data_IF_624091752608
#
_entry.id   IF_624091752608
#
_cell.length_a   1.000
_cell.length_b   1.000
_cell.length_c   1.000
_cell.angle_alpha   90.00
_cell.angle_beta   90.00
_cell.angle_gamma   90.00
#
_symmetry.space_group_name_H-M   'P 1'
#
loop_
_entity.id
_entity.type
_entity.pdbx_description
1 polymer ?
#
# COMPACT_ATOMS: atom_id res chain seq x y z
N UNK A 1 -4.71 23.63 15.77
CA UNK A 1 -5.58 23.52 14.91
C UNK A 1 -5.63 24.42 13.52
N UNK A 2 -4.44 25.39 13.55
CA UNK A 2 -3.73 26.11 12.65
C UNK A 2 -3.50 25.36 11.51
N UNK A 3 -2.62 24.43 11.49
CA UNK A 3 -1.89 23.25 10.49
C UNK A 3 -3.28 22.93 9.07
N UNK A 4 -4.31 22.99 10.15
CA UNK A 4 -5.48 21.94 9.43
C UNK A 4 -6.32 22.53 8.73
N UNK A 5 -6.60 24.12 9.02
CA UNK A 5 -7.57 24.84 8.07
C UNK A 5 -6.43 25.66 6.80
N UNK A 6 -5.18 25.23 7.02
CA UNK A 6 -3.96 25.30 6.04
C UNK A 6 -4.31 24.57 4.97
N UNK A 7 -4.14 23.22 5.37
CA UNK A 7 -4.20 21.93 4.47
C UNK A 7 -5.67 22.03 3.39
N UNK A 8 -7.17 21.98 4.05
CA UNK A 8 -7.78 22.60 3.77
C UNK A 8 -7.93 23.63 2.64
N UNK A 9 -8.00 24.92 2.74
CA UNK A 9 -7.39 26.15 2.05
C UNK A 9 -6.66 25.35 0.97
N UNK A 10 -5.11 25.34 1.22
CA UNK A 10 -4.60 24.51 0.08
C UNK A 10 -5.16 23.43 -0.44
N UNK A 11 -6.07 22.67 -0.21
CA UNK A 11 -6.40 21.51 -1.41
C UNK A 11 -7.43 22.62 -2.27
N UNK A 12 -8.10 23.65 -1.78
CA UNK A 12 -9.17 24.03 -2.24
C UNK A 12 -8.66 25.62 -3.45
N UNK A 13 -7.98 26.07 -2.94
CA UNK A 13 -7.31 27.06 -3.62
C UNK A 13 -5.60 27.37 -4.38
N UNK A 14 -4.68 26.57 -3.70
CA UNK A 14 -3.60 26.51 -4.06
C UNK A 14 -3.63 26.23 -5.64
N UNK A 15 -2.73 26.69 -6.79
CA UNK A 15 -2.48 26.32 -8.03
C UNK A 15 -2.73 24.95 -7.89
N UNK A 16 -3.17 23.85 -9.29
CA UNK A 16 -3.35 22.87 -9.45
C UNK A 16 -1.53 22.32 -9.74
N UNK A 17 -0.58 22.88 -10.42
CA UNK A 17 0.79 22.15 -10.88
C UNK A 17 1.40 22.42 -8.89
N UNK A 18 1.36 23.51 -8.73
CA UNK A 18 1.96 22.95 -6.98
C UNK A 18 1.68 22.11 -5.95
N UNK A 19 0.22 22.23 -6.01
CA UNK A 19 -0.01 21.31 -4.81
C UNK A 19 -0.19 19.72 -5.26
N UNK A 20 -0.22 19.46 -6.74
CA UNK A 20 0.25 18.11 -7.39
C UNK A 20 1.35 17.76 -6.95
N UNK A 21 2.46 18.51 -6.97
CA UNK A 21 3.71 18.85 -7.06
C UNK A 21 4.06 18.31 -5.18
N UNK A 22 3.49 18.99 -4.50
CA UNK A 22 3.26 19.50 -2.97
C UNK A 22 3.07 18.19 -2.21
N UNK A 23 1.89 17.31 -2.76
CA UNK A 23 1.02 16.00 -2.50
C UNK A 23 1.73 14.42 -3.15
N UNK A 24 2.15 15.10 -4.59
CA UNK A 24 2.73 13.66 -5.03
C UNK A 24 3.94 13.35 -4.75
N UNK A 25 5.03 14.23 -4.84
CA UNK A 25 6.31 13.98 -3.65
C UNK A 25 6.80 13.20 -2.62
N UNK A 26 6.23 13.34 -1.50
CA UNK A 26 5.96 13.00 -0.97
C UNK A 26 5.36 11.28 -0.95
N UNK A 27 4.40 10.87 -1.79
CA UNK A 27 3.70 9.69 -1.89
C UNK A 27 4.97 8.91 -3.05
N UNK A 28 5.34 9.60 -4.09
CA UNK A 28 6.68 9.30 -4.64
C UNK A 28 7.91 8.51 -4.04
N UNK A 29 8.44 9.42 -2.72
CA UNK A 29 9.19 9.06 -2.00
C UNK A 29 8.83 8.02 -1.17
N UNK A 30 7.55 7.57 -0.33
CA UNK A 30 7.00 6.91 0.36
C UNK A 30 7.44 5.19 -0.72
N UNK A 31 6.65 5.24 -1.53
CA UNK A 31 6.35 4.37 -3.25
C UNK A 31 8.27 3.55 -3.12
N UNK A 32 8.93 4.81 -3.10
CA UNK A 32 10.72 4.39 -3.84
C UNK A 32 11.03 3.79 -2.53
N UNK A 33 10.73 4.54 -1.12
CA UNK A 33 11.55 3.66 0.13
C UNK A 33 11.11 2.70 -0.03
N UNK A 34 9.80 2.14 -0.45
CA UNK A 34 9.09 1.04 -0.04
C UNK A 34 9.78 -0.16 -1.31
N UNK A 35 10.20 0.02 -1.95
CA UNK A 35 10.90 -0.52 -2.98
C UNK A 35 12.19 -0.47 -2.75
N UNK A 36 12.56 0.18 -2.42
CA UNK A 36 14.11 0.09 -1.47
C UNK A 36 13.99 -1.34 -0.41
N UNK A 37 12.98 -0.90 0.47
CA UNK A 37 12.84 -2.08 1.66
C UNK A 37 12.81 -3.36 0.84
N UNK A 38 12.06 -3.63 -0.49
CA UNK A 38 11.92 -5.16 -0.88
C UNK A 38 12.89 -5.67 -1.51
N UNK A 39 13.66 -5.03 -2.23
CA UNK A 39 14.96 -5.33 -2.61
C UNK A 39 15.96 -5.64 -1.69
N UNK A 40 15.92 -4.72 -0.63
CA UNK A 40 17.20 -4.96 0.86
C UNK A 40 16.32 -6.48 0.97
N UNK A 41 15.09 -6.66 1.52
CA UNK A 41 14.75 -7.87 2.48
C UNK A 41 15.71 -9.13 1.55
N UNK A 42 14.92 -8.80 0.29
CA UNK A 42 14.93 -9.87 -0.64
C UNK A 42 16.49 -10.58 -0.54
N UNK A 43 17.62 -9.45 -0.77
CA UNK A 43 19.10 -9.58 -0.81
C UNK A 43 19.12 -10.43 0.73
N UNK A 44 18.46 -9.54 1.38
CA UNK A 44 18.64 -10.51 3.11
C UNK A 44 18.51 -12.31 3.49
N UNK A 45 17.31 -12.13 2.79
CA UNK A 45 16.39 -13.86 2.54
C UNK A 45 17.51 -14.49 1.42
N UNK A 46 18.12 -14.05 0.44
CA UNK A 46 18.82 -14.54 -0.32
C UNK A 46 20.38 -14.57 0.09
N UNK A 47 20.95 -14.34 1.13
CA UNK A 47 22.43 -14.46 1.78
C UNK A 47 21.92 -15.57 3.00
N UNK A 48 21.24 -16.15 3.15
CA UNK A 48 20.58 -17.38 4.03
C UNK A 48 21.37 -18.58 3.99
N UNK A 49 21.89 -18.23 2.15
CA UNK A 49 22.28 -19.58 1.89
C UNK A 49 21.25 -21.43 1.96
N UNK A 50 20.13 -20.74 2.14
CA UNK A 50 18.89 -22.22 3.04
C UNK A 50 18.47 -21.95 1.33
N UNK A 51 18.34 -22.83 0.17
CA UNK A 51 17.13 -22.82 -0.76
C UNK A 51 15.81 -23.00 -0.18
N UNK A 52 15.71 -23.76 0.91
CA UNK A 52 14.17 -24.22 1.13
C UNK A 52 13.59 -22.83 1.76
N UNK A 53 14.32 -21.89 2.66
CA UNK A 53 13.98 -20.23 2.82
C UNK A 53 13.97 -19.65 2.15
N UNK A 54 14.14 -19.40 0.64
CA UNK A 54 14.27 -18.60 -0.11
C UNK A 54 12.83 -19.15 -0.77
N UNK A 55 12.29 -20.55 -0.72
CA UNK A 55 11.61 -21.06 -1.71
C UNK A 55 10.43 -21.01 -0.82
N UNK A 56 10.29 -20.74 0.94
CA UNK A 56 9.07 -20.14 1.67
C UNK A 56 8.70 -19.10 1.76
N UNK A 57 9.26 -18.22 1.31
CA UNK A 57 9.42 -16.69 0.42
C UNK A 57 8.11 -16.60 -0.52
N UNK A 58 9.04 -17.44 -1.26
CA UNK A 58 8.20 -17.10 -2.44
C UNK A 58 6.52 -17.84 -2.70
N UNK A 59 6.49 -19.27 -2.06
CA UNK A 59 5.66 -19.56 -2.01
C UNK A 59 4.22 -18.84 -0.90
N UNK A 60 4.88 -18.05 0.17
CA UNK A 60 4.00 -17.35 1.29
C UNK A 60 3.88 -16.16 0.11
N UNK A 61 4.36 -15.44 -0.70
CA UNK A 61 3.86 -13.94 -0.97
C UNK A 61 2.89 -13.83 -2.07
N UNK A 62 1.78 -14.76 -2.29
CA UNK A 62 0.56 -14.52 -2.82
C UNK A 62 -0.60 -14.66 -1.77
N UNK A 63 -0.55 -15.00 -0.38
CA UNK A 63 -0.93 -14.83 0.72
C UNK A 63 -0.99 -13.73 1.48
N UNK A 64 0.33 -12.77 1.03
CA UNK A 64 0.56 -11.14 1.59
C UNK A 64 -0.03 -9.98 0.58
N UNK A 65 0.25 -10.74 -0.91
CA UNK A 65 -0.96 -10.00 -1.91
C UNK A 65 -2.17 -10.03 -1.45
N UNK A 66 -2.89 -10.71 -1.36
CA UNK A 66 -4.01 -10.85 -0.97
C UNK A 66 -4.48 -9.87 0.36
N UNK A 67 -4.14 -10.13 1.58
CA UNK A 67 -4.24 -9.30 2.79
C UNK A 67 -3.74 -7.71 2.32
N UNK A 68 -2.95 -7.48 1.60
CA UNK A 68 -2.56 -6.04 0.86
C UNK A 68 -3.88 -5.46 0.12
N UNK A 69 -4.08 -6.30 -0.57
CA UNK A 69 -5.20 -5.99 -1.82
C UNK A 69 -6.26 -5.50 -0.99
N UNK A 70 -6.61 -6.17 0.05
CA UNK A 70 -7.78 -5.82 1.02
C UNK A 70 -7.74 -4.43 1.94
N UNK A 71 -6.25 -4.33 1.98
CA UNK A 71 -6.13 -3.43 3.07
C UNK A 71 -6.03 -1.94 1.83
N UNK A 72 -5.41 -2.30 0.71
CA UNK A 72 -5.96 -1.14 -0.44
C UNK A 72 -7.57 -0.70 -0.55
N UNK A 73 -8.05 -1.90 -1.08
CA UNK A 73 -9.11 -2.08 -1.39
C UNK A 73 -10.34 -1.11 -0.32
N UNK A 74 -9.69 -0.97 1.32
CA UNK A 74 -10.22 -0.30 1.91
C UNK A 74 -9.72 1.42 2.23
N UNK A 75 -8.59 1.27 2.06
CA UNK A 75 -7.60 2.35 2.31
C UNK A 75 -8.28 3.57 0.95
N UNK A 76 -7.59 2.48 -0.29
CA UNK A 76 -8.22 3.47 -1.53
C UNK A 76 -9.60 4.24 -1.59
N UNK A 77 -10.64 3.28 -1.60
CA UNK A 77 -11.78 3.45 -1.29
C UNK A 77 -12.58 4.72 -0.37
N UNK A 78 -11.75 4.48 0.72
CA UNK A 78 -12.15 5.54 2.21
C UNK A 78 -11.43 6.23 1.41
N UNK A 79 -10.49 6.61 1.15
CA UNK A 79 -9.49 8.09 1.19
C UNK A 79 -9.89 8.94 0.02
N UNK A 80 -11.01 8.31 -0.95
CA UNK A 80 -11.54 9.06 -2.21
C UNK A 80 -12.74 9.60 -1.35
N UNK A 81 -13.73 8.82 -0.94
CA UNK A 81 -14.88 9.26 -0.26
C UNK A 81 -14.68 10.50 1.07
N UNK A 82 -13.67 9.81 1.98
CA UNK A 82 -13.37 10.93 2.77
C UNK A 82 -12.83 12.36 2.37
N UNK A 83 -12.26 12.48 0.87
CA UNK A 83 -11.63 13.70 -0.02
C UNK A 83 -12.51 14.25 -0.17
N UNK A 84 -13.59 13.59 -0.85
CA UNK A 84 -14.63 14.02 -1.06
C UNK A 84 -15.42 15.15 -0.14
N UNK A 85 -16.01 14.25 0.93
CA UNK A 85 -16.55 14.77 2.41
C UNK A 85 -15.84 16.04 2.54
N UNK A 86 -14.52 16.20 2.92
CA UNK A 86 -13.62 17.38 3.44
C UNK A 86 -14.19 18.21 1.90
N UNK A 87 -14.15 18.42 0.57
CA UNK A 87 -14.49 19.19 -0.19
C UNK A 87 -15.77 19.45 -0.23
N UNK A 88 -16.68 19.14 0.11
CA UNK A 88 -18.09 18.89 0.92
C UNK A 88 -18.57 19.96 2.13
N UNK A 89 -17.51 19.95 2.80
CA UNK A 89 -17.28 20.22 4.05
C UNK A 89 -18.43 19.36 4.84
N UNK A 90 -18.69 18.12 4.93
CA UNK A 90 -19.58 17.25 5.78
C UNK A 90 -18.81 16.64 6.56
N UNK A 91 -17.46 17.20 7.62
CA UNK A 91 -16.41 16.73 8.11
C UNK A 91 -17.04 15.64 9.11
N UNK A 92 -18.16 15.97 9.74
CA UNK A 92 -19.20 14.38 10.61
C UNK A 92 -18.84 13.20 10.24
N UNK A 93 -19.61 13.05 8.75
CA UNK A 93 -19.53 12.16 7.70
C UNK A 93 -18.34 11.25 7.50
N UNK A 94 -17.31 12.62 7.18
CA UNK A 94 -15.91 12.09 7.27
C UNK A 94 -14.76 11.19 7.92
N UNK A 95 -15.56 11.38 9.64
CA UNK A 95 -14.93 11.08 10.71
C UNK A 95 -15.67 9.66 10.75
N UNK A 96 -16.92 9.60 10.72
CA UNK A 96 -17.38 8.28 10.39
C UNK A 96 -17.04 7.53 9.81
N UNK A 97 -17.02 8.15 8.34
CA UNK A 97 -16.68 7.29 7.35
C UNK A 97 -14.91 6.59 7.82
N UNK A 98 -14.09 7.44 8.24
CA UNK A 98 -12.79 6.75 8.87
C UNK A 98 -12.70 5.90 9.99
N UNK A 99 -13.40 6.29 10.80
CA UNK A 99 -13.93 5.23 11.77
C UNK A 99 -14.34 3.81 11.56
N UNK A 100 -15.35 3.98 10.80
CA UNK A 100 -15.73 2.78 10.22
C UNK A 100 -15.12 2.17 9.23
N UNK A 101 -14.16 2.54 8.15
CA UNK A 101 -13.03 1.68 7.83
C UNK A 101 -11.54 1.57 8.79
N UNK A 102 -11.87 2.51 9.41
CA UNK A 102 -10.64 1.82 10.64
C UNK A 102 -10.65 0.33 11.31
N UNK A 103 -12.00 0.31 12.14
CA UNK A 103 -12.63 -0.71 12.93
C UNK A 103 -13.07 -2.03 11.77
N UNK A 104 -13.43 -1.61 10.67
CA UNK A 104 -13.53 -2.92 9.03
C UNK A 104 -12.31 -2.82 8.78
N UNK A 105 -11.05 -2.64 8.60
CA UNK A 105 -9.76 -2.96 8.81
C UNK A 105 -9.10 -3.69 10.05
N UNK A 106 -9.46 -3.35 10.92
CA UNK A 106 -8.75 -4.24 11.85
C UNK A 106 -9.96 -5.72 12.28
N UNK A 107 -11.30 -5.44 11.83
CA UNK A 107 -11.79 -6.75 11.59
C UNK A 107 -11.74 -8.01 10.54
N UNK A 108 -11.14 -7.09 9.71
CA UNK A 108 -11.10 -7.81 8.40
C UNK A 108 -9.54 -8.44 8.56
N UNK A 109 -8.61 -7.71 9.23
CA UNK A 109 -7.27 -8.40 9.57
C UNK A 109 -7.35 -9.46 10.48
N UNK A 110 -8.10 -9.27 11.54
CA UNK A 110 -8.57 -10.62 12.32
C UNK A 110 -9.12 -11.61 12.16
N UNK A 111 -9.95 -11.51 10.98
CA UNK A 111 -10.15 -12.62 9.90
C UNK A 111 -9.53 -13.57 9.25
N UNK A 112 -8.44 -12.55 8.40
CA UNK A 112 -7.48 -12.82 7.73
C UNK A 112 -6.85 -13.58 8.73
N UNK A 113 -6.50 -13.26 10.19
CA UNK A 113 -5.63 -13.97 11.08
C UNK A 113 -6.30 -15.66 11.54
N UNK A 114 -7.37 -15.66 11.62
CA UNK A 114 -8.20 -16.76 12.03
C UNK A 114 -8.11 -17.67 10.94
N UNK A 115 -8.78 -17.70 9.61
CA UNK A 115 -8.78 -18.19 8.26
C UNK A 115 -7.21 -18.57 7.72
N UNK A 116 -6.45 -17.94 7.67
CA UNK A 116 -5.29 -18.04 7.38
C UNK A 116 -4.24 -18.80 8.51
N UNK A 117 -4.67 -18.70 9.65
CA UNK A 117 -3.78 -19.82 10.62
C UNK A 117 -4.44 -21.46 10.44
N UNK A 118 -5.94 -21.24 10.41
CA UNK A 118 -6.82 -22.32 10.34
C UNK A 118 -6.60 -23.41 9.10
N UNK A 119 -6.29 -22.33 7.89
CA UNK A 119 -6.36 -22.93 6.35
C UNK A 119 -4.77 -22.48 6.59
N UNK A 120 -3.90 -22.50 6.89
CA UNK A 120 -2.67 -22.20 6.50
C UNK A 120 -1.68 -23.16 5.68
N UNK A 121 -1.63 -24.26 6.07
CA UNK A 121 -1.35 -25.61 4.70
C UNK A 121 -1.68 -25.97 4.11
N UNK A 122 -3.34 -26.46 3.72
CA UNK A 122 -3.83 -26.08 2.99
C UNK A 122 -3.62 -24.83 1.83
N UNK A 123 -3.71 -23.78 2.27
CA UNK A 123 -3.18 -22.53 1.72
C UNK A 123 -1.95 -22.88 0.89
N UNK A 124 -0.67 -22.89 1.36
CA UNK A 124 0.89 -22.92 1.73
C UNK A 124 0.84 -24.71 -0.21
N UNK A 125 -0.07 -25.50 0.48
CA UNK A 125 -0.28 -26.21 -0.64
C UNK A 125 -0.45 -26.15 -2.13
N UNK A 126 -1.65 -25.49 -1.50
CA UNK A 126 -2.31 -24.54 -2.70
C UNK A 126 -1.19 -23.45 -3.98
N UNK A 127 -0.52 -23.12 -2.87
CA UNK A 127 0.60 -22.14 -3.22
C UNK A 127 1.71 -22.77 -3.93
N UNK A 128 1.50 -23.95 -3.86
CA UNK A 128 2.95 -24.57 -4.89
C UNK A 128 4.42 -25.17 -3.05
N UNK A 129 3.59 -25.08 -2.45
CA UNK A 129 5.06 -25.75 -0.77
C UNK A 129 5.04 -27.00 -1.39
N UNK A 130 6.18 -27.79 -1.60
CA UNK A 130 6.82 -28.94 -1.42
C UNK A 130 6.67 -29.42 -0.16
N UNK A 131 6.95 -30.54 0.33
CA UNK A 131 7.47 -31.01 1.65
C UNK A 131 8.78 -30.44 2.75
N UNK A 132 9.54 -30.35 1.87
CA UNK A 132 11.05 -29.68 2.16
C UNK A 132 10.35 -28.24 2.32
N UNK A 133 9.89 -27.79 1.63
CA UNK A 133 9.22 -25.88 1.82
C UNK A 133 8.54 -25.72 3.25
N UNK A 134 7.27 -26.55 3.18
CA UNK A 134 6.32 -26.28 4.08
C UNK A 134 6.74 -26.15 5.39
N UNK A 135 7.91 -26.36 6.20
CA UNK A 135 7.79 -25.80 7.44
C UNK A 135 8.52 -24.71 7.27
N UNK A 136 9.28 -24.66 6.89
CA UNK A 136 9.80 -23.00 6.83
C UNK A 136 8.61 -21.96 6.19
N UNK A 137 7.87 -22.71 5.03
CA UNK A 137 6.85 -21.49 4.96
C UNK A 137 5.52 -21.65 5.77
N UNK A 138 5.15 -22.51 6.56
CA UNK A 138 4.59 -22.78 7.83
C UNK A 138 5.14 -21.47 8.87
N UNK A 139 6.28 -21.70 8.95
CA UNK A 139 6.86 -20.81 10.30
C UNK A 139 6.90 -19.64 9.68
N UNK A 140 7.15 -18.95 8.52
CA UNK A 140 7.58 -17.35 8.10
C UNK A 140 6.46 -16.76 8.26
N UNK A 141 4.86 -17.86 7.34
CA UNK A 141 3.49 -17.10 6.75
C UNK A 141 2.82 -17.13 8.11
N UNK A 142 3.05 -17.63 9.48
CA UNK A 142 2.28 -17.77 10.60
C UNK A 142 2.61 -16.55 11.17
N UNK A 143 3.98 -16.04 11.42
CA UNK A 143 4.21 -14.76 11.88
C UNK A 143 3.45 -13.59 10.83
N UNK A 144 3.84 -13.68 10.03
CA UNK A 144 2.99 -12.40 9.19
C UNK A 144 1.73 -12.37 8.89
N UNK A 145 1.04 -13.48 8.97
CA UNK A 145 -0.64 -13.62 9.57
C UNK A 145 -1.46 -12.96 10.54
N UNK A 146 -0.64 -12.90 11.69
CA UNK A 146 -0.78 -12.68 12.71
C UNK A 146 -0.44 -11.01 12.44
N UNK A 147 0.38 -10.72 11.27
CA UNK A 147 0.29 -9.38 11.29
C UNK A 147 -0.29 -8.79 10.48
N UNK A 148 -1.89 -9.76 9.64
CA UNK A 148 -2.40 -8.96 8.98
C UNK A 148 -3.27 -7.65 9.36
N UNK A 149 -3.39 -8.13 10.80
CA UNK A 149 -4.27 -6.76 11.33
C UNK A 149 -3.44 -5.27 11.38
N UNK A 150 -2.15 -5.67 11.38
CA UNK A 150 -1.29 -4.17 11.46
C UNK A 150 -1.09 -3.90 9.89
N UNK A 151 -1.00 -4.99 9.04
CA UNK A 151 -1.03 -4.16 7.35
C UNK A 151 -2.12 -3.83 6.69
N UNK A 152 -3.52 -4.52 7.02
CA UNK A 152 -4.34 -3.60 6.61
C UNK A 152 -5.18 -2.26 7.41
N UNK A 153 -4.65 -2.27 8.47
CA UNK A 153 -5.11 -1.42 9.42
C UNK A 153 -3.88 0.24 8.78
N UNK A 154 -2.23 -0.57 8.49
CA UNK A 154 -1.76 0.37 7.90
C UNK A 154 -2.25 1.29 6.88
N UNK A 155 -2.68 0.23 6.09
CA UNK A 155 -2.68 1.07 4.30
C UNK A 155 -4.29 1.52 4.57
N UNK A 156 -4.87 1.44 5.10
CA UNK A 156 -5.99 2.16 5.65
C UNK A 156 -5.67 3.61 6.41
N UNK A 157 -5.18 3.39 7.54
CA UNK A 157 -5.03 4.77 7.85
C UNK A 157 -3.82 5.62 6.88
N UNK A 158 -3.00 5.30 6.13
CA UNK A 158 -2.02 5.87 5.52
C UNK A 158 -2.96 6.31 4.49
N UNK A 159 -3.91 5.78 3.93
CA UNK A 159 -4.67 6.36 2.77
C UNK A 159 -5.45 7.41 3.80
N UNK A 160 -6.29 7.18 4.41
CA UNK A 160 -6.90 8.45 5.02
C UNK A 160 -6.19 9.45 5.26
N UNK A 161 -5.06 9.16 6.00
CA UNK A 161 -4.19 10.98 6.16
C UNK A 161 -4.14 11.92 4.84
N UNK A 162 -3.86 10.59 3.72
CA UNK A 162 -3.53 11.22 2.50
C UNK A 162 -4.48 12.21 1.96
N UNK A 163 -5.45 11.42 2.63
CA UNK A 163 -7.36 12.30 2.06
C UNK A 163 -7.55 13.29 2.53
N UNK A 164 -6.90 13.69 3.92
CA UNK A 164 -6.99 14.98 4.73
C UNK A 164 -5.90 16.04 4.02
N UNK A 165 -5.10 15.75 3.14
CA UNK A 165 -3.82 16.66 2.27
C UNK A 165 -2.84 16.23 3.24
N UNK A 166 -2.81 15.16 4.30
CA UNK A 166 -1.11 15.17 4.65
C UNK A 166 -0.09 14.31 4.45
N UNK A 167 0.33 14.50 2.99
CA UNK A 167 1.08 12.94 1.98
C UNK A 167 2.30 13.15 2.89
N UNK A 168 2.52 14.36 3.66
CA UNK A 168 4.55 14.21 4.32
C UNK A 168 3.79 13.63 5.73
N UNK A 169 3.16 13.39 6.27
CA UNK A 169 2.79 12.22 7.46
C UNK A 169 3.06 11.28 7.03
N UNK A 170 2.31 10.59 5.81
CA UNK A 170 2.20 9.61 5.58
C UNK A 170 3.20 8.91 5.01
N UNK A 171 4.06 9.54 4.44
CA UNK A 171 5.60 9.10 3.78
C UNK A 171 6.67 9.05 5.13
N UNK A 172 6.56 10.05 6.34
CA UNK A 172 7.20 9.47 7.15
C UNK A 172 7.10 8.29 7.97
N UNK A 173 5.56 8.05 8.07
CA UNK A 173 5.31 6.78 8.65
C UNK A 173 5.59 5.26 8.26
N UNK A 174 5.51 5.59 6.47
CA UNK A 174 6.01 4.44 5.62
C UNK A 174 7.18 4.09 5.62
N UNK A 175 8.24 5.21 5.28
CA UNK A 175 9.43 5.49 5.75
C UNK A 175 10.18 5.26 7.25
N UNK A 176 9.40 5.05 8.13
CA UNK A 176 9.47 4.63 9.82
C UNK A 176 9.50 3.30 9.64
N UNK A 177 8.02 2.33 9.03
CA UNK A 177 7.86 1.51 8.80
C UNK A 177 9.40 0.79 7.85
N UNK A 178 9.64 1.27 6.24
CA UNK A 178 10.54 0.26 6.42
C UNK A 178 12.18 0.46 6.58
N UNK A 179 12.07 1.54 6.78
CA UNK A 179 13.56 1.96 7.71
C UNK A 179 13.88 1.19 9.23
N UNK A 180 12.99 0.50 9.73
CA UNK A 180 13.10 -0.29 10.80
C UNK A 180 13.20 -1.62 10.43
N UNK A 181 12.20 -1.94 8.97
CA UNK A 181 12.77 -2.96 9.14
C UNK A 181 13.51 -3.35 8.55
N UNK A 182 14.59 -2.61 7.21
CA UNK A 182 15.87 -2.89 6.77
C UNK A 182 16.78 -3.04 8.15
N UNK A 183 16.69 -2.73 9.33
CA UNK A 183 17.73 -2.39 10.26
C UNK A 183 17.38 -3.65 11.50
N UNK A 184 16.08 -4.29 11.23
CA UNK A 184 15.50 -5.38 12.20
C UNK A 184 15.97 -6.49 11.51
N UNK A 185 15.94 -6.97 10.33
CA UNK A 185 15.95 -8.18 9.21
C UNK A 185 17.49 -8.45 9.52
N UNK A 186 18.50 -7.89 9.47
CA UNK A 186 19.64 -8.32 9.92
C UNK A 186 20.29 -8.22 11.14
N UNK A 187 19.42 -8.34 12.11
CA UNK A 187 19.87 -8.39 13.41
C UNK A 187 18.73 -9.66 13.72
N UNK A 188 17.54 -9.73 13.22
CA UNK A 188 16.76 -11.22 13.59
C UNK A 188 17.55 -12.46 12.91
N UNK A 189 17.48 -12.22 11.43
CA UNK A 189 18.34 -13.06 10.63
C UNK A 189 19.17 -14.32 10.93
N UNK A 190 20.37 -12.83 10.94
CA UNK A 190 21.85 -13.32 11.58
C UNK A 190 22.42 -13.14 12.93
N UNK A 191 21.91 -11.79 13.71
CA UNK A 191 22.71 -11.80 14.94
C UNK A 191 22.04 -12.94 16.12
N UNK A 192 20.52 -12.77 15.75
CA UNK A 192 19.85 -13.76 16.64
C UNK A 192 20.23 -15.43 16.42
N UNK A 193 20.32 -15.40 14.85
CA UNK A 193 20.26 -16.92 14.03
C UNK A 193 18.80 -17.33 14.15
N UNK A 194 17.75 -16.11 13.67
CA UNK A 194 16.77 -16.33 13.61
C UNK A 194 15.94 -17.44 11.91
N UNK A 195 17.29 -17.12 11.21
CA UNK A 195 16.98 -17.28 9.63
C UNK A 195 15.54 -16.44 9.32
N UNK A 196 15.04 -17.25 8.30
CA UNK A 196 13.55 -16.55 7.59
C UNK A 196 12.67 -16.33 8.73
N UNK A 197 12.60 -17.06 9.92
CA UNK A 197 11.58 -16.55 11.24
C UNK A 197 12.03 -15.06 11.48
N UNK A 198 13.41 -15.13 11.49
CA UNK A 198 13.85 -13.40 11.42
C UNK A 198 13.06 -12.26 10.91
N UNK A 199 13.25 -12.43 9.47
CA UNK A 199 12.96 -12.05 8.09
C UNK A 199 10.88 -11.28 8.77
N UNK A 200 10.03 -12.73 8.95
CA UNK A 200 9.16 -12.87 9.37
C UNK A 200 8.68 -11.51 10.21
N UNK A 201 9.41 -11.59 11.90
CA UNK A 201 9.36 -10.98 13.04
C UNK A 201 9.84 -9.20 12.95
N UNK A 202 10.56 -9.16 11.85
CA UNK A 202 11.21 -7.57 11.63
C UNK A 202 10.42 -6.86 10.93
N UNK A 203 9.68 -7.51 9.97
CA UNK A 203 8.47 -7.27 9.42
C UNK A 203 7.19 -6.65 10.27
N UNK A 204 6.89 -7.87 11.04
CA UNK A 204 5.69 -7.52 11.75
C UNK A 204 6.19 -6.59 12.56
N UNK A 205 7.02 -6.48 13.55
CA UNK A 205 7.56 -5.34 14.23
C UNK A 205 7.52 -4.13 14.00
N UNK A 206 7.83 -4.08 12.98
CA UNK A 206 8.20 -2.36 12.08
C UNK A 206 6.64 -2.32 11.86
N UNK A 207 5.47 -3.13 11.35
CA UNK A 207 4.27 -2.89 11.41
C UNK A 207 3.49 -2.48 12.34
N UNK A 208 4.01 -3.34 13.53
CA UNK A 208 2.72 -2.58 14.82
C UNK A 208 3.77 -1.00 15.00
N UNK A 209 5.21 -0.70 14.88
CA UNK A 209 5.60 0.28 15.62
C UNK A 209 4.87 1.27 14.36
N UNK A 210 4.68 1.40 12.91
CA UNK A 210 4.23 1.90 12.28
C UNK A 210 3.21 1.89 12.43
N UNK A 211 2.12 1.06 13.13
CA UNK A 211 1.20 1.57 13.70
C UNK A 211 0.12 2.36 14.60
N UNK A 212 1.33 2.09 15.68
CA UNK A 212 1.01 3.25 16.49
C UNK A 212 1.51 4.46 16.46
N UNK A 213 2.47 4.91 15.73
CA UNK A 213 2.85 6.10 15.06
C UNK A 213 1.93 6.35 14.52
N UNK A 214 1.08 5.67 13.59
CA UNK A 214 -0.15 6.18 12.38
C UNK A 214 -1.60 6.65 13.88
N UNK A 215 -1.81 5.51 14.70
CA UNK A 215 -2.75 5.62 15.72
C UNK A 215 -2.37 7.52 16.64
N UNK A 216 -1.08 7.26 16.52
CA UNK A 216 -0.82 8.39 17.86
C UNK A 216 -0.98 9.63 16.58
N UNK A 217 -1.18 9.52 15.60
CA UNK A 217 -1.58 10.81 14.40
C UNK A 217 -2.66 11.44 14.80
N UNK A 218 -3.79 10.53 15.02
CA UNK A 218 -5.18 10.59 15.20
C UNK A 218 -5.78 10.70 16.58
N UNK A 219 -4.63 10.17 17.35
CA UNK A 219 -4.96 10.41 19.06
C UNK A 219 -4.79 12.04 19.47
N UNK A 220 -3.38 12.64 18.81
CA UNK A 220 -2.88 13.88 19.10
C UNK A 220 -3.55 14.86 18.98
N UNK A 221 -4.54 14.88 18.11
CA UNK A 221 -5.44 15.97 17.62
C UNK A 221 -4.87 16.91 16.06
N UNK A 222 -3.76 16.10 15.57
CA UNK A 222 -3.09 16.72 14.63
C UNK A 222 -3.76 16.26 13.35
N UNK A 223 -4.69 15.13 13.26
CA UNK A 223 -5.28 14.78 11.94
C UNK A 223 -6.95 15.85 11.77
N UNK A 224 -7.17 16.20 10.76
CA UNK A 224 -8.75 17.19 10.85
C UNK A 224 -9.67 16.08 11.09
N UNK A 225 -9.43 14.40 10.74
CA UNK A 225 -10.46 13.70 10.48
C UNK A 225 -10.39 12.53 11.77
N UNK A 226 -11.35 12.58 12.76
CA UNK A 226 -11.21 11.82 14.30
C UNK A 226 -11.80 10.54 13.73
N UNK A 227 -10.78 9.51 14.76
CA UNK A 227 -11.34 8.04 14.51
C UNK A 227 -11.59 7.77 16.49
N UNK A 228 -13.16 7.42 16.27
CA UNK A 228 -13.75 7.13 17.60
C UNK A 228 -14.58 5.72 17.58
N UNK A 229 -14.93 5.09 18.31
CA UNK A 229 -15.84 4.16 18.52
C UNK A 229 -16.96 4.82 18.28
N UNK A 230 -17.23 6.01 18.97
CA UNK A 230 -18.27 6.31 18.37
C UNK A 230 -18.86 7.23 17.35
N UNK A 231 -17.89 7.16 16.80
CA UNK A 231 -18.16 7.42 15.24
C UNK A 231 -18.12 6.36 14.42
N UNK A 232 -18.02 5.55 14.70
CA UNK A 232 -18.23 4.06 13.91
C UNK A 232 -19.90 3.95 13.68
N UNK A 233 -20.04 3.16 12.55
CA UNK A 233 -21.25 3.31 12.12
C UNK A 233 -21.88 2.39 10.95
N UNK A 234 -22.38 1.17 11.07
CA UNK A 234 -22.75 0.24 10.37
C UNK A 234 -23.95 0.82 9.15
N UNK A 235 -23.43 1.95 8.46
CA UNK A 235 -24.43 3.19 7.35
C UNK A 235 -23.95 2.14 5.86
N UNK A 236 -25.05 1.38 4.96
CA UNK A 236 -24.97 0.66 4.20
C UNK A 236 -24.27 1.50 2.70
N UNK A 237 -24.79 2.95 3.15
CA UNK A 237 -24.39 4.29 2.43
C UNK A 237 -22.89 4.67 1.93
N UNK A 238 -22.61 4.77 3.19
CA UNK A 238 -20.46 4.10 3.57
C UNK A 238 -20.10 3.26 2.96
N UNK A 239 -20.25 2.11 3.35
CA UNK A 239 -20.02 0.62 2.66
C UNK A 239 -19.78 0.81 1.24
N UNK A 240 -21.20 1.35 0.66
CA UNK A 240 -21.46 1.01 -0.93
C UNK A 240 -20.56 2.29 -1.36
N UNK A 241 -20.31 3.38 -0.65
CA UNK A 241 -18.93 4.94 -1.04
C UNK A 241 -18.12 4.45 -1.31
N UNK A 242 -17.25 3.47 -0.38
CA UNK A 242 -16.13 2.58 -0.32
C UNK A 242 -15.35 1.92 -1.41
N UNK A 243 -16.68 0.92 -1.45
CA UNK A 243 -16.67 -0.50 -2.17
C UNK A 243 -16.52 -0.07 -3.42
N UNK A 244 -17.07 0.99 -4.47
CA UNK A 244 -17.19 1.64 -5.33
C UNK A 244 -15.64 1.83 -6.01
N UNK A 245 -15.27 2.44 -5.51
CA UNK A 245 -13.79 2.60 -5.57
C UNK A 245 -12.40 1.12 -5.14
N UNK A 246 -12.64 0.51 -3.89
CA UNK A 246 -11.59 0.01 -3.01
C UNK A 246 -12.40 -1.29 -4.24
N UNK A 247 -13.75 -1.93 -4.16
CA UNK A 247 -13.45 -3.22 -5.31
C UNK A 247 -12.52 -2.93 -6.98
N UNK A 248 -12.64 -1.85 -7.34
CA UNK A 248 -12.06 -1.24 -8.96
C UNK A 248 -10.55 -1.74 -8.39
N UNK A 249 -10.14 -1.08 -7.35
CA UNK A 249 -8.39 -1.34 -6.71
C UNK A 249 -8.05 -2.96 -6.90
N UNK A 250 -9.02 -3.56 -6.04
CA UNK A 250 -9.02 -5.30 -6.06
C UNK A 250 -8.89 -5.88 -6.73
N UNK A 251 -9.92 -5.28 -7.61
CA UNK A 251 -10.02 -6.03 -8.83
C UNK A 251 -8.59 -5.69 -10.24
N UNK A 252 -8.23 -4.65 -10.38
CA UNK A 252 -6.74 -4.23 -10.95
C UNK A 252 -6.20 -4.75 -10.32
N UNK A 253 -5.58 -5.10 -9.07
CA UNK A 253 -4.67 -5.78 -8.38
C UNK A 253 -4.66 -6.83 -8.78
N UNK A 254 -5.99 -7.75 -8.91
CA UNK A 254 -5.64 -9.57 -9.37
C UNK A 254 -5.52 -9.65 -10.33
N UNK A 255 -6.56 -8.69 -11.19
CA UNK A 255 -5.86 -8.61 -12.89
C UNK A 255 -4.53 -8.36 -13.13
N UNK A 256 -4.00 -7.62 -12.14
CA UNK A 256 -2.74 -7.27 -12.59
C UNK A 256 -1.54 -8.29 -12.58
N UNK A 257 -2.06 -9.49 -11.18
CA UNK A 257 -1.33 -10.40 -10.94
C UNK A 257 -1.77 -11.39 -12.09
N UNK A 258 -3.08 -11.76 -12.34
CA UNK A 258 -3.15 -12.60 -13.65
C UNK A 258 -2.52 -12.61 -14.77
N UNK A 259 -2.51 -10.92 -15.04
CA UNK A 259 -1.28 -10.43 -16.49
C UNK A 259 -0.51 -10.96 -16.56
N UNK A 260 0.54 -10.27 -15.29
CA UNK A 260 1.85 -11.27 -15.09
C UNK A 260 2.37 -12.75 -15.05
N UNK A 261 1.10 -13.57 -14.53
CA UNK A 261 1.03 -14.71 -14.69
C UNK A 261 0.94 -15.59 -16.47
N UNK A 262 -0.10 -14.56 -17.19
CA UNK A 262 0.22 -14.69 -18.14
C UNK A 262 1.06 -14.64 -19.17
N UNK A 263 2.13 -13.32 -18.88
CA UNK A 263 2.64 -13.44 -19.96
C UNK A 263 4.16 -14.19 -19.60
N UNK A 264 4.43 -14.62 -18.25
CA UNK A 264 5.47 -15.76 -18.02
C UNK A 264 5.06 -16.68 -18.74
N UNK A 265 3.53 -17.74 -18.89
CA UNK A 265 3.09 -18.68 -19.64
C UNK A 265 3.56 -18.19 -21.16
N UNK A 266 3.39 -17.30 -21.73
CA UNK A 266 2.96 -16.70 -22.88
C UNK A 266 4.83 -16.62 -23.22
N UNK A 267 5.71 -16.31 -22.57
CA UNK A 267 7.24 -16.19 -22.70
C UNK A 267 7.90 -17.72 -22.33
N UNK A 268 7.35 -18.87 -22.45
CA UNK A 268 7.75 -19.98 -22.06
C UNK A 268 7.86 -20.99 -23.25
N UNK A 269 7.40 -20.35 -24.59
CA UNK A 269 7.96 -21.33 -25.82
C UNK A 269 8.90 -20.93 -26.51
N UNK A 270 9.34 -19.38 -25.84
CA UNK A 270 10.76 -18.61 -25.98
C UNK A 270 12.25 -19.19 -25.54
N UNK A 271 11.98 -19.91 -24.37
CA UNK A 271 13.39 -20.68 -23.36
C UNK A 271 12.94 -19.90 -22.35
N UNK A 272 13.84 -20.35 -21.45
CA UNK A 272 14.09 -19.94 -19.93
C UNK A 272 15.22 -18.44 -20.24
N UNK A 273 15.84 -18.02 -21.21
CA UNK A 273 16.61 -17.17 -21.48
C UNK A 273 15.06 -15.67 -21.61
N UNK A 274 14.37 -16.01 -22.25
CA UNK A 274 13.32 -14.97 -22.62
C UNK A 274 12.75 -14.79 -21.16
N UNK A 275 12.18 -16.38 -20.74
CA UNK A 275 11.81 -16.09 -19.42
C UNK A 275 12.37 -14.98 -18.74
N UNK A 276 13.61 -15.16 -18.36
CA UNK A 276 14.30 -14.59 -17.32
C UNK A 276 14.46 -12.99 -17.83
N UNK A 277 14.76 -13.12 -19.28
CA UNK A 277 14.50 -11.29 -19.98
C UNK A 277 13.40 -10.86 -19.54
N UNK A 278 12.45 -11.20 -18.92
CA UNK A 278 11.61 -10.47 -19.08
C UNK A 278 10.97 -10.27 -17.53
N UNK A 279 11.58 -11.11 -16.61
CA UNK A 279 11.34 -11.16 -15.17
C UNK A 279 12.47 -9.73 -14.67
N UNK A 280 13.78 -9.67 -16.10
CA UNK A 280 14.60 -8.54 -15.53
C UNK A 280 13.52 -6.92 -16.07
N UNK A 281 13.32 -7.17 -17.33
CA UNK A 281 12.59 -5.80 -17.50
C UNK A 281 11.57 -5.65 -17.13
N UNK A 282 10.70 -6.57 -15.98
CA UNK A 282 9.55 -6.07 -15.31
C UNK A 282 9.98 -5.31 -13.82
N UNK A 283 11.21 -5.74 -13.58
CA UNK A 283 11.80 -5.11 -12.64
C UNK A 283 12.15 -3.90 -13.10
N UNK A 284 12.99 -3.39 -13.63
CA UNK A 284 12.96 -2.42 -14.16
C UNK A 284 11.57 -1.72 -14.37
N UNK A 285 10.84 -1.98 -15.22
CA UNK A 285 9.62 -1.11 -15.46
C UNK A 285 9.20 -1.15 -14.11
N UNK A 286 8.60 -1.69 -12.95
CA UNK A 286 8.41 -1.84 -11.63
C UNK A 286 9.03 -0.40 -10.84
N UNK A 287 10.21 0.15 -11.44
CA UNK A 287 10.50 1.31 -10.75
C UNK A 287 9.98 2.23 -10.84
N UNK A 288 9.69 2.79 -12.22
CA UNK A 288 8.20 3.08 -13.01
C UNK A 288 7.48 3.45 -12.63
N UNK A 289 6.54 2.39 -12.11
CA UNK A 289 5.26 1.86 -11.95
C UNK A 289 5.31 2.68 -10.63
N UNK A 290 6.11 1.91 -9.18
CA UNK A 290 6.42 3.38 -7.97
C UNK A 290 6.12 4.52 -8.38
N UNK A 291 7.03 4.90 -9.10
CA UNK A 291 7.16 6.90 -9.36
C UNK A 291 5.39 7.15 -9.59
N UNK A 292 4.69 6.40 -10.06
CA UNK A 292 3.49 6.60 -10.45
C UNK A 292 2.59 6.40 -9.77
N UNK A 293 2.43 5.39 -9.05
CA UNK A 293 1.77 4.99 -7.76
C UNK A 293 1.76 6.22 -6.81
N UNK A 294 2.97 6.76 -6.35
CA UNK A 294 3.69 7.65 -5.43
C UNK A 294 3.01 9.19 -6.10
N UNK A 295 3.08 9.14 -7.12
CA UNK A 295 2.17 10.31 -7.91
C UNK A 295 0.66 9.84 -7.99
N UNK A 296 -0.23 9.15 -8.29
CA UNK A 296 -1.31 9.01 -8.05
C UNK A 296 -1.75 9.07 -6.41
N UNK A 297 -0.99 9.07 -5.89
CA UNK A 297 -1.70 8.79 -4.07
C UNK A 297 -1.70 10.41 -3.68
N UNK A 298 -1.26 11.22 -4.39
CA UNK A 298 -0.98 12.73 -4.28
C UNK A 298 -2.05 12.90 -4.55
N UNK A 299 -2.46 12.86 -6.21
CA UNK A 299 -3.23 13.06 -7.26
C UNK A 299 -4.53 12.82 -6.72
N UNK A 300 -4.79 11.94 -5.91
CA UNK A 300 -6.56 11.42 -5.14
C UNK A 300 -7.21 12.70 -4.61
N UNK A 301 -6.35 12.69 -3.11
CA UNK A 301 -7.02 13.87 -2.35
C UNK A 301 -7.26 15.13 -3.40
N UNK A 302 -6.30 15.44 -4.26
CA UNK A 302 -6.79 16.99 -4.97
C UNK A 302 -8.06 16.95 -5.91
N UNK A 303 -8.08 15.81 -6.42
CA UNK A 303 -9.32 15.45 -7.29
C UNK A 303 -10.42 15.24 -6.58
N UNK A 304 -10.83 14.45 -5.36
CA UNK A 304 -11.67 14.13 -4.74
C UNK A 304 -12.06 14.95 -3.52
N UNK A 305 -11.04 16.01 -3.07
CA UNK A 305 -11.11 17.59 -2.74
C UNK A 305 -12.03 18.74 -3.67
N UNK A 306 -11.58 18.30 -4.70
CA UNK A 306 -12.23 19.86 -5.75
C UNK A 306 -13.42 18.96 -6.49
N UNK A 307 -13.60 18.16 -6.42
CA UNK A 307 -14.82 17.17 -6.73
C UNK A 307 -15.83 17.43 -5.79
N UNK A 308 -15.55 17.87 -4.54
CA UNK A 308 -16.43 17.37 -3.46
C UNK A 308 -16.70 18.81 -3.00
N UNK A 309 -15.44 19.66 -3.47
CA UNK A 309 -16.17 21.49 -3.23
C UNK A 309 -16.96 21.76 -4.77
N UNK A 310 -17.40 20.95 -5.39
CA UNK A 310 -17.77 21.20 -7.02
C UNK A 310 -17.05 22.15 -7.65
N UNK A 311 -15.79 22.07 -7.20
CA UNK A 311 -14.55 23.07 -8.32
C UNK A 311 -14.21 22.31 -9.67
N UNK A 312 -15.27 21.63 -10.83
CA UNK A 312 -15.31 20.98 -11.54
C UNK A 312 -13.61 21.32 -12.60
N UNK A 313 -13.72 22.43 -12.90
CA UNK A 313 -12.68 23.30 -13.50
C UNK A 313 -11.38 22.74 -13.40
N UNK A 314 -11.10 23.06 -11.57
CA UNK A 314 -9.88 22.60 -11.01
C UNK A 314 -9.54 20.98 -11.18
N UNK A 315 -10.73 20.14 -11.75
CA UNK A 315 -10.79 18.64 -11.54
C UNK A 315 -10.17 18.35 -13.04
N UNK A 316 -10.61 19.52 -13.81
CA UNK A 316 -10.09 19.22 -15.47
C UNK A 316 -8.63 18.97 -15.39
N UNK A 317 -8.32 20.67 -15.12
CA UNK A 317 -6.48 20.83 -15.16
C UNK A 317 -6.18 20.14 -14.27
N UNK A 318 -6.58 19.55 -12.96
CA UNK A 318 -5.83 18.13 -12.89
C UNK A 318 -5.41 17.16 -13.34
N UNK A 319 -6.61 16.38 -13.90
CA UNK A 319 -6.55 15.25 -14.78
C UNK A 319 -5.44 15.45 -15.96
N UNK A 320 -5.89 16.59 -16.92
CA UNK A 320 -4.98 17.48 -17.98
C UNK A 320 -3.58 17.57 -17.74
N UNK A 321 -2.99 17.97 -16.52
CA UNK A 321 -1.44 18.04 -15.96
C UNK A 321 -1.40 16.43 -15.62
N UNK A 322 -2.19 15.85 -14.93
CA UNK A 322 -1.01 14.63 -14.60
C UNK A 322 -1.23 13.64 -15.88
N UNK A 323 -2.20 13.65 -16.84
CA UNK A 323 -1.87 13.21 -17.78
C UNK A 323 -0.73 13.40 -18.42
N UNK A 324 -0.13 14.73 -19.02
CA UNK A 324 0.96 15.05 -19.82
C UNK A 324 2.06 15.04 -18.97
N UNK A 325 2.33 15.17 -17.11
CA UNK A 325 3.06 14.82 -16.54
C UNK A 325 3.70 13.02 -16.37
N UNK A 326 2.34 12.10 -16.39
CA UNK A 326 2.63 10.61 -15.96
C UNK A 326 3.04 10.64 -17.57
N UNK A 327 2.44 10.94 -18.46
CA UNK A 327 2.52 10.35 -19.60
C UNK A 327 4.05 10.81 -20.78
N UNK A 328 4.54 12.15 -20.14
CA UNK A 328 6.17 12.95 -19.78
C UNK A 328 6.82 12.08 -19.34
N UNK A 329 7.06 11.68 -18.20
CA UNK A 329 7.73 10.30 -16.93
C UNK A 329 7.86 9.03 -17.81
N UNK A 330 7.21 8.71 -18.02
CA UNK A 330 7.15 7.01 -19.09
C UNK A 330 7.69 7.29 -20.58
N UNK A 331 7.11 8.16 -21.48
CA UNK A 331 7.99 8.51 -22.45
C UNK A 331 8.95 9.05 -22.56
N UNK A 332 9.27 9.74 -22.03
CA UNK A 332 10.53 10.81 -21.66
C UNK A 332 12.04 9.73 -21.84
N UNK A 333 12.35 8.62 -21.46
CA UNK A 333 13.15 7.89 -21.28
C UNK A 333 13.34 7.12 -22.44
N UNK A 334 11.96 6.64 -23.22
CA UNK A 334 12.26 5.82 -24.47
C UNK A 334 12.65 6.53 -25.67
N UNK A 335 11.96 7.96 -25.84
CA UNK A 335 12.59 9.61 -26.55
C UNK A 335 14.03 9.61 -26.85
N UNK A 336 14.50 8.98 -25.52
CA UNK A 336 16.64 9.36 -25.85
C UNK A 336 16.80 8.01 -26.28
N UNK A 337 16.28 7.00 -26.43
CA UNK A 337 16.44 5.49 -27.08
C UNK A 337 16.88 5.25 -28.85
N UNK A 338 15.59 5.92 -29.08
CA UNK A 338 15.20 6.66 -30.65
C UNK A 338 16.11 7.25 -30.98
N UNK A 339 17.31 7.63 -30.72
CA UNK A 339 18.80 8.33 -31.09
C UNK A 339 19.99 8.01 -31.17
#
# INVERSE_FOLDING_TARGET
MTNTSERAKMMGEEKIPKILIKLAMPGIIAMLVNAVYNVVDTIFVGMLDNTSAIGAVSVAFPLFMIIAAFGQMFGVGAGSYISRLLGEKKKELADKTASTTFFTSIACGIIFTLFGLAFIEPLLKLFGATETIMPFAKDYSRILIFGAVFTVSNMSLNNMIRAEGNAKFSMIAISIGAGLNIILDPIFMYSLNMGIKGASLATVLSQIISFVFLIRYYISGKSYIRISINYFNFSKKIYSEIMKIGIATFARQGLSSLALGLINIAAKPYGDAAVAAMGVTLRVLSIGIFVIFGYNQGFQPIVGYNYGAKKYNRVREAIKISLIWTTGLICSPYSRQLK
#
